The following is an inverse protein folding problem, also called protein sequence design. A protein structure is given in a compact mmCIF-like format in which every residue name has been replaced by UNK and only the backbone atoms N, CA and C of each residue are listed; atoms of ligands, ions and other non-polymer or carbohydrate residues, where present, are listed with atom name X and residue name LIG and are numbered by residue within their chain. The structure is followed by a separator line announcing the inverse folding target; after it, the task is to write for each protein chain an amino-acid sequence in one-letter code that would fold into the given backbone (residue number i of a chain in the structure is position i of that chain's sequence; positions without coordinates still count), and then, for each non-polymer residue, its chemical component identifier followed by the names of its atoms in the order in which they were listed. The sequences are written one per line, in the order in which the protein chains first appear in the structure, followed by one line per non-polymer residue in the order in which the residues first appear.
data_IF_457981611551
#
_entry.id   IF_457981611551
#
_cell.length_a   1.000
_cell.length_b   1.000
_cell.length_c   1.000
_cell.angle_alpha   90.00
_cell.angle_beta   90.00
_cell.angle_gamma   90.00
#
_symmetry.space_group_name_H-M   'P 1'
#
loop_
_entity.id
_entity.type
_entity.pdbx_description
1 polymer ?
#
# COMPACT_ATOMS: atom_id res chain seq x y z
N UNK A 1 -25.11 -23.01 12.74
CA UNK A 1 -25.42 -22.67 11.14
C UNK A 1 -25.11 -21.48 11.08
N UNK A 2 -23.42 -21.77 10.45
CA UNK A 2 -22.51 -20.41 10.15
C UNK A 2 -22.86 -20.35 9.01
N UNK A 3 -22.91 -19.10 8.46
CA UNK A 3 -22.93 -18.48 7.12
C UNK A 3 -21.88 -18.32 6.90
N UNK A 4 -21.45 -19.42 5.66
CA UNK A 4 -19.99 -18.82 4.61
C UNK A 4 -20.26 -18.24 3.96
N UNK A 5 -19.73 -16.74 4.26
CA UNK A 5 -19.49 -15.89 2.82
C UNK A 5 -18.42 -16.69 1.97
N UNK A 6 -19.52 -17.52 0.87
CA UNK A 6 -18.25 -18.24 0.44
C UNK A 6 -17.71 -16.54 -0.73
N UNK A 7 -16.08 -16.78 -0.42
CA UNK A 7 -15.65 -15.60 -1.28
C UNK A 7 -15.75 -16.24 -3.00
N UNK A 8 -16.38 -15.38 -3.60
CA UNK A 8 -16.89 -15.56 -5.65
C UNK A 8 -15.43 -15.90 -6.06
N UNK A 9 -15.53 -17.52 -6.42
CA UNK A 9 -14.35 -18.48 -7.16
C UNK A 9 -14.40 -17.88 -8.74
N UNK A 10 -14.02 -17.34 -8.82
CA UNK A 10 -13.48 -16.58 -10.47
C UNK A 10 -12.99 -17.90 -11.24
N UNK A 11 -13.38 -18.11 -12.71
CA UNK A 11 -12.72 -18.73 -13.41
C UNK A 11 -11.16 -17.74 -13.81
N UNK A 12 -10.13 -18.52 -14.81
CA UNK A 12 -9.46 -17.54 -15.29
C UNK A 12 -9.83 -16.60 -16.54
N UNK A 13 -10.77 -16.88 -16.89
CA UNK A 13 -11.59 -15.80 -17.81
C UNK A 13 -12.27 -14.67 -17.46
N UNK A 14 -12.83 -14.93 -16.24
CA UNK A 14 -13.25 -14.00 -15.11
C UNK A 14 -12.45 -12.99 -14.35
N UNK A 15 -11.39 -13.62 -13.83
CA UNK A 15 -10.15 -12.95 -12.81
C UNK A 15 -9.61 -12.02 -14.24
N UNK A 16 -9.47 -12.43 -15.14
CA UNK A 16 -8.65 -12.01 -16.24
C UNK A 16 -9.70 -10.38 -16.44
N UNK A 17 -10.86 -10.56 -16.87
CA UNK A 17 -11.77 -9.89 -17.29
C UNK A 17 -12.03 -8.70 -16.04
N UNK A 18 -12.09 -9.61 -14.97
CA UNK A 18 -12.10 -8.42 -13.77
C UNK A 18 -11.06 -7.95 -13.40
N UNK A 19 -9.68 -8.20 -13.70
CA UNK A 19 -8.47 -7.12 -13.73
C UNK A 19 -8.10 -6.43 -14.94
N UNK A 20 -9.11 -6.44 -15.76
CA UNK A 20 -8.33 -5.43 -16.87
C UNK A 20 -7.28 -6.08 -17.97
N UNK A 21 -7.12 -7.21 -17.90
CA UNK A 21 -5.73 -7.80 -18.28
C UNK A 21 -6.41 -9.21 -19.18
N UNK A 22 -5.63 -9.79 -19.66
CA UNK A 22 -5.86 -10.69 -20.70
C UNK A 22 -5.47 -12.29 -19.95
N UNK A 23 -6.43 -13.53 -19.99
CA UNK A 23 -5.52 -14.35 -19.61
C UNK A 23 -4.37 -14.84 -20.10
N UNK A 24 -3.88 -14.53 -21.15
CA UNK A 24 -2.25 -14.70 -21.14
C UNK A 24 -1.49 -14.04 -20.57
N UNK A 25 -2.09 -13.00 -19.49
CA UNK A 25 -1.06 -12.02 -19.02
C UNK A 25 -0.98 -12.44 -17.29
N UNK A 26 -2.08 -12.90 -17.26
CA UNK A 26 -2.77 -13.81 -16.22
C UNK A 26 -1.48 -15.03 -15.91
N UNK A 27 -1.95 -15.75 -16.93
CA UNK A 27 -1.15 -17.13 -16.78
C UNK A 27 0.48 -16.70 -16.96
N UNK A 28 1.12 -15.91 -17.55
CA UNK A 28 2.62 -15.62 -17.64
C UNK A 28 2.74 -15.25 -16.17
N UNK A 29 2.04 -14.44 -15.30
CA UNK A 29 2.40 -13.71 -14.03
C UNK A 29 2.06 -15.03 -12.98
N UNK A 30 1.18 -16.22 -13.49
CA UNK A 30 1.47 -17.60 -13.00
C UNK A 30 2.48 -18.52 -13.08
N UNK A 31 3.18 -18.38 -14.50
CA UNK A 31 4.17 -19.36 -14.59
C UNK A 31 5.67 -18.12 -13.63
N UNK A 32 5.48 -17.02 -13.64
CA UNK A 32 6.24 -16.22 -13.17
C UNK A 32 6.36 -16.30 -11.28
N UNK A 33 5.60 -17.27 -10.80
CA UNK A 33 5.26 -17.22 -9.53
C UNK A 33 4.53 -15.69 -8.79
N UNK A 34 4.24 -14.86 -9.68
CA UNK A 34 3.95 -13.04 -9.45
C UNK A 34 2.62 -13.86 -8.50
N UNK A 35 1.81 -14.74 -8.96
CA UNK A 35 0.27 -14.81 -8.31
C UNK A 35 0.25 -16.10 -7.13
N UNK A 36 -0.98 -16.70 -6.48
CA UNK A 36 -0.70 -17.17 -6.06
C UNK A 36 -1.29 -18.53 -6.57
N UNK A 37 -0.87 -19.90 -6.20
CA UNK A 37 -1.61 -21.04 -7.52
C UNK A 37 -3.19 -21.00 -7.19
N UNK A 38 -3.67 -21.59 -7.93
CA UNK A 38 -4.92 -21.00 -7.88
C UNK A 38 -5.51 -22.96 -7.19
N UNK A 39 -7.05 -22.48 -6.57
CA UNK A 39 -7.56 -23.67 -6.29
C UNK A 39 -7.65 -24.69 -7.28
N UNK A 40 -7.69 -25.96 -7.32
CA UNK A 40 -7.82 -27.07 -7.82
C UNK A 40 -9.32 -27.56 -7.78
N UNK A 41 -10.18 -26.88 -8.65
CA UNK A 41 -11.60 -27.73 -8.40
C UNK A 41 -12.22 -28.64 -9.12
N UNK A 42 -13.45 -28.93 -9.40
CA UNK A 42 -13.69 -30.25 -10.02
C UNK A 42 -13.42 -30.39 -11.47
N UNK A 43 -13.39 -31.07 -11.99
CA UNK A 43 -12.95 -31.41 -13.50
C UNK A 43 -11.23 -30.45 -13.77
N UNK A 44 -10.52 -30.57 -12.88
CA UNK A 44 -9.32 -29.39 -13.05
C UNK A 44 -9.51 -28.18 -13.38
N UNK A 45 -10.56 -27.66 -13.23
CA UNK A 45 -10.43 -26.34 -12.90
C UNK A 45 -10.01 -25.34 -12.02
N UNK A 46 -9.19 -24.29 -12.24
CA UNK A 46 -8.21 -23.60 -11.67
C UNK A 46 -9.38 -22.19 -11.19
N UNK A 47 -9.68 -22.09 -9.76
CA UNK A 47 -10.64 -20.84 -8.92
C UNK A 47 -9.66 -20.68 -8.49
N UNK A 48 -10.28 -18.24 -8.57
CA UNK A 48 -8.79 -18.05 -8.34
C UNK A 48 -9.99 -17.06 -7.05
N UNK A 49 -9.46 -16.43 -6.07
CA UNK A 49 -10.29 -15.60 -5.02
C UNK A 49 -9.69 -14.00 -5.32
N UNK A 50 -10.18 -13.29 -4.41
CA UNK A 50 -9.89 -11.91 -3.96
C UNK A 50 -8.43 -11.77 -4.20
N UNK A 51 -7.79 -12.82 -3.49
CA UNK A 51 -5.89 -12.56 -3.31
C UNK A 51 -5.38 -12.33 -4.67
N UNK A 52 -6.08 -13.04 -5.45
CA UNK A 52 -5.77 -13.34 -6.96
C UNK A 52 -5.92 -11.46 -7.76
N UNK A 53 -6.69 -10.80 -7.07
CA UNK A 53 -7.38 -9.45 -7.96
C UNK A 53 -6.45 -8.62 -6.72
N UNK A 54 -6.28 -9.01 -5.70
CA UNK A 54 -5.24 -7.53 -4.87
C UNK A 54 -4.11 -7.98 -5.79
N UNK A 55 -3.34 -8.72 -6.35
CA UNK A 55 -1.48 -8.97 -6.30
C UNK A 55 -1.93 -8.53 -7.80
N UNK A 56 -2.89 -9.24 -8.79
CA UNK A 56 -2.79 -8.35 -9.99
C UNK A 56 -2.70 -6.77 -10.36
N UNK A 57 -3.55 -6.01 -8.93
CA UNK A 57 -3.53 -4.69 -8.73
C UNK A 57 -2.89 -3.73 -8.47
N UNK A 58 -1.83 -4.64 -7.57
CA UNK A 58 -0.57 -4.64 -7.16
C UNK A 58 0.52 -4.23 -8.21
N UNK A 59 0.85 -5.70 -8.92
CA UNK A 59 1.97 -5.85 -10.01
C UNK A 59 1.04 -4.43 -10.91
N UNK A 60 -0.21 -4.65 -11.31
CA UNK A 60 -0.47 -3.29 -12.28
C UNK A 60 0.09 -2.15 -11.78
N UNK A 61 -0.16 -1.79 -10.50
CA UNK A 61 0.68 -0.31 -10.00
C UNK A 61 1.93 0.21 -10.10
N UNK A 62 2.68 -0.86 -9.71
CA UNK A 62 4.22 -0.96 -9.80
C UNK A 62 4.79 -0.88 -11.18
N UNK A 63 3.82 -1.57 -12.08
CA UNK A 63 4.24 -1.00 -13.53
C UNK A 63 3.81 -0.09 -13.95
N UNK A 64 2.79 1.09 -13.45
CA UNK A 64 2.19 2.14 -13.71
C UNK A 64 3.10 3.16 -13.51
N UNK A 65 3.93 2.69 -12.14
CA UNK A 65 5.18 3.74 -11.48
C UNK A 65 6.53 3.36 -11.98
N UNK A 66 6.75 2.66 -13.20
CA UNK A 66 8.11 2.50 -13.85
C UNK A 66 8.69 1.34 -13.69
N UNK A 67 8.30 0.46 -12.76
CA UNK A 67 8.58 -0.54 -12.55
C UNK A 67 8.80 -1.61 -13.22
N UNK A 68 10.43 -2.58 -13.44
CA UNK A 68 10.08 -3.91 -14.51
C UNK A 68 9.79 -4.38 -14.13
N UNK A 69 9.27 -5.44 -14.90
CA UNK A 69 8.96 -6.88 -14.22
C UNK A 69 10.19 -7.98 -13.39
N UNK A 70 11.51 -8.08 -13.51
CA UNK A 70 12.51 -8.43 -13.00
C UNK A 70 12.42 -7.41 -11.43
N UNK A 71 12.23 -6.64 -11.49
CA UNK A 71 11.81 -5.42 -9.77
C UNK A 71 10.73 -5.98 -9.48
N UNK A 72 9.78 -6.24 -9.86
CA UNK A 72 8.54 -6.11 -9.29
C UNK A 72 8.46 -8.36 -9.11
N UNK A 73 9.18 -9.16 -9.56
CA UNK A 73 9.56 -10.52 -9.33
C UNK A 73 9.82 -10.22 -7.91
N UNK A 74 11.25 -9.35 -7.53
CA UNK A 74 12.13 -9.32 -6.87
C UNK A 74 11.37 -9.01 -5.54
N UNK A 75 10.36 -8.17 -5.52
CA UNK A 75 9.43 -7.11 -5.13
C UNK A 75 8.29 -8.21 -4.38
N UNK A 76 7.39 -8.39 -4.76
CA UNK A 76 6.54 -9.70 -4.55
C UNK A 76 6.70 -11.18 -4.05
N UNK A 77 8.56 -11.15 -4.12
CA UNK A 77 9.25 -12.44 -3.42
C UNK A 77 9.60 -11.88 -2.20
N UNK A 78 9.48 -10.73 -1.87
CA UNK A 78 9.82 -10.30 -0.53
C UNK A 78 8.46 -10.16 0.47
N UNK A 79 7.65 -10.31 -0.11
CA UNK A 79 6.17 -10.05 0.26
C UNK A 79 6.20 -10.92 1.83
N UNK A 80 5.63 -10.71 2.84
CA UNK A 80 5.10 -11.97 3.33
C UNK A 80 4.11 -13.35 3.06
N UNK A 81 4.30 -14.46 2.97
CA UNK A 81 3.46 -14.84 2.16
C UNK A 81 1.90 -15.13 2.76
N UNK A 82 1.56 -15.15 3.66
CA UNK A 82 0.57 -14.95 4.58
C UNK A 82 -0.45 -13.24 4.57
N UNK A 83 -0.09 -12.80 3.29
CA UNK A 83 -0.58 -11.18 3.01
C UNK A 83 -2.20 -11.77 2.69
N UNK A 84 -2.78 -10.52 3.63
CA UNK A 84 -4.21 -10.85 3.12
C UNK A 84 -4.06 -9.58 1.46
N UNK A 85 -5.87 -10.25 1.20
CA UNK A 85 -6.17 -8.98 0.31
C UNK A 85 -6.22 -7.68 0.04
N UNK A 86 -6.62 -7.57 1.72
CA UNK A 86 -6.75 -6.24 2.32
C UNK A 86 -4.98 -5.35 2.80
N UNK A 87 -3.89 -6.46 3.09
CA UNK A 87 -2.64 -5.57 3.20
C UNK A 87 -2.12 -5.62 1.82
N UNK A 88 -2.40 -6.34 1.16
CA UNK A 88 -2.17 -6.23 -0.64
C UNK A 88 -3.01 -4.67 -0.90
N UNK A 89 -3.92 -4.19 -0.61
CA UNK A 89 -4.54 -3.36 -1.07
C UNK A 89 -3.90 -2.30 -0.08
N UNK A 90 -3.32 -2.45 0.98
CA UNK A 90 -2.74 -1.23 1.58
C UNK A 90 -1.37 -0.65 0.78
N UNK A 91 -0.35 -2.00 0.62
CA UNK A 91 0.71 -2.20 -0.27
C UNK A 91 0.73 -1.34 -1.35
N UNK A 92 -0.40 -1.35 -2.37
CA UNK A 92 -0.67 -0.85 -3.20
C UNK A 92 -0.84 0.94 -2.82
N UNK A 93 -2.13 0.98 -2.26
CA UNK A 93 -2.15 2.21 -1.53
C UNK A 93 -1.01 3.26 -1.21
N UNK A 94 -0.09 2.24 -0.94
CA UNK A 94 1.50 2.94 -0.71
C UNK A 94 2.02 3.51 -2.12
N UNK A 95 1.89 2.07 -2.87
CA UNK A 95 2.65 2.22 -4.15
C UNK A 95 2.56 3.74 -5.16
N UNK A 96 0.80 3.60 -5.24
CA UNK A 96 -0.24 4.49 -5.84
C UNK A 96 0.36 5.79 -4.90
N UNK A 97 0.51 6.06 -3.99
CA UNK A 97 0.75 7.51 -3.45
C UNK A 97 2.37 8.03 -3.66
N UNK A 98 2.85 7.51 -4.05
CA UNK A 98 4.71 7.82 -4.95
C UNK A 98 4.24 8.66 -6.24
N UNK A 99 3.81 8.63 -6.91
CA UNK A 99 3.17 9.40 -7.91
C UNK A 99 3.30 10.81 -7.71
N UNK A 100 4.04 11.79 -8.34
CA UNK A 100 3.80 13.26 -8.41
C UNK A 100 2.72 13.86 -8.95
N UNK A 101 1.26 13.09 -9.08
CA UNK A 101 0.24 13.88 -9.64
C UNK A 101 -0.98 12.82 -8.87
N UNK A 102 -0.75 12.16 -8.20
CA UNK A 102 -2.04 12.15 -7.19
C UNK A 102 -2.57 13.06 -6.37
N UNK A 103 -2.44 14.04 -6.24
CA UNK A 103 -3.32 14.88 -5.58
C UNK A 103 -4.12 15.64 -6.13
N UNK A 104 -5.15 15.53 -5.97
CA UNK A 104 -6.53 16.04 -6.71
C UNK A 104 -7.14 17.19 -5.56
N UNK A 105 -7.52 18.19 -6.65
CA UNK A 105 -8.41 19.53 -6.00
C UNK A 105 -10.15 18.74 -5.84
N UNK A 106 -10.77 18.64 -4.95
CA UNK A 106 -11.67 18.33 -4.94
C UNK A 106 -12.70 19.41 -3.96
N UNK A 107 -14.03 19.34 -4.44
CA UNK A 107 -15.24 20.53 -3.57
C UNK A 107 -15.75 19.15 -2.88
N UNK A 108 -16.15 19.78 -1.96
CA UNK A 108 -17.00 18.98 -0.42
C UNK A 108 -17.66 17.77 -1.29
N UNK A 109 -18.68 18.50 -1.79
CA UNK A 109 -19.10 17.17 -2.27
C UNK A 109 -18.81 15.96 -3.15
N UNK A 110 -17.57 16.22 -3.99
CA UNK A 110 -16.56 15.11 -4.59
C UNK A 110 -15.83 14.83 -3.71
N UNK A 111 -15.09 14.88 -2.68
CA UNK A 111 -14.65 14.25 -1.35
C UNK A 111 -15.53 13.42 -1.02
N UNK A 112 -16.70 13.71 -0.38
CA UNK A 112 -17.80 13.07 0.34
C UNK A 112 -18.35 11.45 -0.55
N UNK A 113 -18.19 11.69 -2.02
CA UNK A 113 -18.68 10.92 -2.66
C UNK A 113 -17.34 10.02 -2.34
N UNK A 114 -16.14 10.27 -3.13
CA UNK A 114 -14.94 9.45 -3.16
C UNK A 114 -14.51 8.70 -1.67
N UNK A 115 -14.98 9.34 -0.57
CA UNK A 115 -15.17 9.08 1.05
C UNK A 115 -15.87 7.55 0.98
N UNK A 116 -17.03 7.74 -0.07
CA UNK A 116 -18.17 6.68 -0.13
C UNK A 116 -19.22 7.12 1.46
N UNK A 117 -18.69 8.52 1.92
CA UNK A 117 -19.44 9.01 3.32
C UNK A 117 -19.81 9.91 3.33
N UNK A 118 -21.11 10.65 4.06
CA UNK A 118 -20.87 11.69 4.28
C UNK A 118 -19.53 12.21 5.31
N UNK A 119 -19.06 12.89 5.46
CA UNK A 119 -18.09 13.54 6.55
C UNK A 119 -18.39 14.97 7.36
N UNK A 120 -18.46 14.97 8.34
CA UNK A 120 -18.94 16.18 9.35
C UNK A 120 -17.72 16.80 9.59
N UNK A 121 -17.38 17.36 10.36
CA UNK A 121 -16.31 18.52 10.16
C UNK A 121 -15.34 17.93 11.24
N UNK A 122 -15.42 16.87 12.25
CA UNK A 122 -14.64 16.46 12.89
C UNK A 122 -13.70 15.45 11.94
N UNK A 123 -14.50 14.95 11.17
CA UNK A 123 -13.91 13.79 10.14
C UNK A 123 -12.92 14.43 9.19
N UNK A 124 -13.31 15.82 8.87
CA UNK A 124 -12.50 16.19 7.84
C UNK A 124 -11.09 16.67 8.87
N UNK A 125 -11.30 17.51 9.91
CA UNK A 125 -10.02 17.55 10.52
C UNK A 125 -9.42 16.42 10.93
N UNK A 126 -9.64 15.42 11.18
CA UNK A 126 -9.27 13.53 11.30
C UNK A 126 -8.82 13.39 9.87
N UNK A 127 -8.52 13.84 9.27
CA UNK A 127 -8.52 13.29 7.54
C UNK A 127 -7.17 14.50 7.04
N UNK A 128 -7.65 15.51 7.51
CA UNK A 128 -6.57 16.92 7.92
C UNK A 128 -5.11 16.36 8.74
N UNK A 129 -5.73 15.71 9.84
CA UNK A 129 -4.12 15.98 10.62
C UNK A 129 -3.56 13.99 10.18
N UNK A 130 -4.22 13.19 9.64
CA UNK A 130 -3.41 12.25 8.64
C UNK A 130 -2.79 12.87 7.60
N UNK A 131 -2.98 13.94 6.68
CA UNK A 131 -2.52 14.26 5.64
C UNK A 131 -2.82 13.63 4.50
N UNK A 132 -3.89 12.99 5.26
CA UNK A 132 -5.09 12.62 3.39
C UNK A 132 -5.55 13.79 2.55
N UNK A 133 -5.75 14.98 3.59
CA UNK A 133 -6.63 16.09 2.90
C UNK A 133 -5.72 17.72 3.48
N UNK A 134 -5.36 18.58 2.42
CA UNK A 134 -5.27 20.00 2.90
C UNK A 134 -6.10 20.63 2.36
N UNK A 135 -7.10 21.36 3.14
CA UNK A 135 -7.40 22.71 2.97
C UNK A 135 -6.79 23.80 1.81
N UNK A 136 -7.30 24.21 0.53
CA UNK A 136 -6.88 25.40 -0.49
C UNK A 136 -7.79 26.16 -0.49
N UNK A 137 -8.19 27.17 0.03
CA UNK A 137 -9.33 27.69 -0.04
C UNK A 137 -10.28 27.46 0.48
N UNK A 138 -11.73 27.26 -0.50
CA UNK A 138 -12.61 26.71 -0.57
C UNK A 138 -12.78 25.04 -1.01
N UNK A 139 -11.65 24.65 -1.06
CA UNK A 139 -11.42 23.11 -1.86
C UNK A 139 -10.46 22.71 -1.80
N UNK A 140 -10.23 21.29 -1.98
CA UNK A 140 -9.24 20.48 -1.04
C UNK A 140 -8.64 19.55 -1.81
N UNK A 141 -7.34 20.01 -1.23
CA UNK A 141 -6.21 18.77 -2.21
C UNK A 141 -5.97 17.39 -1.14
N UNK A 142 -6.07 16.24 -2.00
CA UNK A 142 -6.49 15.16 -1.56
C UNK A 142 -5.69 14.12 -2.42
N UNK A 143 -4.69 13.55 -1.70
CA UNK A 143 -4.21 12.39 -2.36
C UNK A 143 -5.13 11.01 -1.99
N UNK A 144 -5.83 10.59 -3.66
CA UNK A 144 -6.76 9.87 -4.06
C UNK A 144 -6.07 8.23 -3.54
N UNK A 145 -4.59 7.93 -3.18
CA UNK A 145 -4.40 7.05 -2.90
C UNK A 145 -4.39 6.70 -1.32
N UNK A 146 -4.48 8.12 -0.40
CA UNK A 146 -4.45 7.81 1.07
C UNK A 146 -6.11 7.82 1.21
N UNK A 147 -6.80 8.31 0.68
CA UNK A 147 -8.38 8.60 0.88
C UNK A 147 -9.40 7.51 1.64
N UNK A 148 -8.97 6.16 0.76
CA UNK A 148 -9.74 5.31 0.87
C UNK A 148 -8.98 4.88 2.74
N UNK A 149 -7.83 4.72 2.60
CA UNK A 149 -7.23 4.76 4.18
C UNK A 149 -7.53 5.08 4.93
N UNK A 150 -7.75 6.55 5.16
CA UNK A 150 -7.94 7.46 5.93
C UNK A 150 -9.51 7.35 6.43
N UNK A 151 -10.34 7.27 5.34
CA UNK A 151 -11.70 6.93 5.85
C UNK A 151 -11.81 5.70 6.80
N UNK A 152 -11.72 4.31 6.26
CA UNK A 152 -11.26 3.57 7.61
C UNK A 152 -10.72 3.64 8.60
N UNK A 153 -9.58 4.85 8.73
CA UNK A 153 -9.18 5.12 10.07
C UNK A 153 -10.21 6.09 10.85
N UNK A 154 -10.97 6.73 10.30
CA UNK A 154 -11.91 7.53 10.92
C UNK A 154 -12.83 6.61 11.88
N UNK A 155 -13.10 5.27 11.65
CA UNK A 155 -13.67 4.23 12.69
C UNK A 155 -13.15 4.10 13.52
N UNK A 156 -11.63 4.11 13.53
CA UNK A 156 -11.16 3.48 14.77
C UNK A 156 -10.91 4.68 15.95
N UNK A 157 -10.79 4.39 17.07
CA UNK A 157 -11.53 5.01 18.22
C UNK A 157 -9.76 6.29 18.54
N UNK A 158 -9.19 6.61 17.82
CA UNK A 158 -8.43 7.30 17.69
C UNK A 158 -8.15 9.13 17.75
N UNK A 159 -7.76 9.59 18.90
CA UNK A 159 -8.08 10.95 18.82
C UNK A 159 -7.25 11.38 18.02
N UNK A 160 -7.65 12.80 17.79
CA UNK A 160 -7.10 13.90 16.19
C UNK A 160 -5.68 14.34 16.84
N UNK A 161 -5.85 14.64 18.41
CA UNK A 161 -4.05 14.77 18.58
C UNK A 161 -3.27 13.23 18.75
N UNK A 162 -3.47 12.28 18.73
CA UNK A 162 -2.81 11.15 19.15
C UNK A 162 -2.40 11.38 17.10
N UNK A 163 -2.74 11.05 16.46
CA UNK A 163 -3.18 11.10 14.67
C UNK A 163 -2.19 12.10 14.74
N UNK A 164 -1.99 13.62 15.28
CA UNK A 164 -1.03 14.30 14.63
C UNK A 164 0.22 14.16 15.16
N UNK A 165 0.25 13.74 15.99
CA UNK A 165 1.43 13.50 16.90
C UNK A 165 2.34 12.00 16.45
N UNK A 166 1.39 10.95 15.96
CA UNK A 166 1.67 10.31 15.47
C UNK A 166 2.02 10.44 13.74
N UNK A 167 1.75 11.65 13.14
CA UNK A 167 2.05 11.74 11.74
C UNK A 167 3.36 12.65 11.86
N UNK A 168 3.60 13.55 12.98
CA UNK A 168 4.73 14.48 13.09
C UNK A 168 5.79 12.96 13.13
N UNK A 169 5.76 11.97 14.15
CA UNK A 169 7.01 11.65 14.29
C UNK A 169 7.03 10.72 13.02
N UNK A 170 5.99 10.34 12.29
CA UNK A 170 6.54 9.72 10.94
C UNK A 170 7.58 10.86 9.81
N UNK A 171 6.75 11.95 9.83
CA UNK A 171 7.49 12.87 8.70
C UNK A 171 9.03 13.18 9.08
N UNK A 172 9.08 13.49 10.34
CA UNK A 172 10.70 13.71 11.31
C UNK A 172 11.14 12.67 10.51
N UNK A 173 10.84 11.41 11.19
CA UNK A 173 11.94 10.21 11.23
C UNK A 173 11.68 9.89 9.65
N UNK A 174 11.12 9.99 8.47
CA UNK A 174 10.88 9.48 7.13
C UNK A 174 12.25 10.93 6.81
N UNK A 175 12.09 11.75 7.13
CA UNK A 175 12.65 13.14 6.51
C UNK A 175 14.55 12.69 6.76
N UNK A 176 14.72 12.23 7.93
CA UNK A 176 16.01 11.59 8.68
C UNK A 176 16.50 10.46 7.71
N UNK A 177 15.58 9.28 7.49
CA UNK A 177 16.03 8.36 7.19
C UNK A 177 16.39 8.83 5.41
N UNK A 178 15.49 9.64 4.53
CA UNK A 178 15.76 9.84 3.22
C UNK A 178 17.06 10.81 3.27
N UNK A 179 17.52 11.73 4.04
CA UNK A 179 18.44 12.70 4.02
C UNK A 179 19.91 12.02 4.41
N UNK A 180 19.84 10.68 5.38
CA UNK A 180 21.03 9.73 5.43
C UNK A 180 21.04 8.76 4.03
N UNK A 181 20.44 8.05 3.66
CA UNK A 181 20.48 7.66 2.04
C UNK A 181 20.87 8.26 1.25
N UNK A 182 20.57 9.52 1.17
CA UNK A 182 20.54 10.70 0.17
C UNK A 182 22.08 10.42 0.09
N UNK A 183 22.77 10.69 1.19
CA UNK A 183 24.25 11.23 1.72
C UNK A 183 25.00 9.74 0.95
N UNK A 184 24.43 8.41 1.35
CA UNK A 184 25.25 7.25 0.87
C UNK A 184 25.18 7.24 -0.55
N UNK A 185 24.52 7.25 -1.08
CA UNK A 185 23.46 6.92 -2.30
C UNK A 185 24.99 8.16 -2.86
N UNK A 186 24.86 9.36 -2.61
CA UNK A 186 26.03 10.66 -2.93
C UNK A 186 27.23 10.14 -3.20
N UNK A 187 27.53 9.58 -2.26
CA UNK A 187 29.15 9.14 -2.20
C UNK A 187 29.42 7.71 -3.47
N UNK A 188 28.54 7.02 -3.53
CA UNK A 188 28.77 5.68 -4.90
C UNK A 188 28.14 6.41 -5.88
N UNK A 189 27.93 7.45 -6.15
CA UNK A 189 27.43 8.01 -7.77
C UNK A 189 27.99 9.25 -7.89
N UNK A 190 29.22 9.62 -7.17
CA UNK A 190 30.22 10.37 -7.12
C UNK A 190 31.41 10.91 -8.12
N UNK A 191 30.86 9.42 -8.74
CA UNK A 191 32.32 8.69 -10.04
C UNK A 191 31.60 8.59 -11.53
N UNK A 192 30.26 8.73 -11.59
CA UNK A 192 29.41 8.59 -12.60
C UNK A 192 29.29 9.81 -13.62
N UNK A 193 28.87 9.35 -14.41
CA UNK A 193 28.39 10.48 -15.52
C UNK A 193 26.58 10.97 -15.27
N UNK A 194 26.62 11.67 -15.84
CA UNK A 194 24.95 12.52 -15.00
C UNK A 194 23.73 11.62 -15.79
N UNK A 195 23.90 10.58 -16.72
CA UNK A 195 22.77 10.10 -17.39
C UNK A 195 22.59 8.70 -16.59
N UNK A 196 24.07 8.20 -16.44
CA UNK A 196 24.20 6.82 -15.44
C UNK A 196 23.49 7.34 -14.05
N UNK A 197 23.78 8.03 -13.58
CA UNK A 197 23.04 8.62 -12.16
C UNK A 197 21.63 8.32 -12.24
N UNK A 198 21.37 8.96 -13.06
CA UNK A 198 19.28 8.84 -13.31
C UNK A 198 18.85 7.99 -13.89
N UNK A 199 19.61 7.22 -14.46
CA UNK A 199 18.52 5.58 -14.46
C UNK A 199 19.34 4.36 -13.24
N UNK A 200 20.58 4.78 -12.70
CA UNK A 200 20.51 4.05 -11.91
C UNK A 200 19.51 4.53 -10.32
N UNK A 201 19.34 5.98 -10.66
CA UNK A 201 18.24 6.68 -9.15
C UNK A 201 17.16 5.74 -9.39
N UNK A 202 16.45 5.83 -10.69
CA UNK A 202 15.15 4.83 -11.54
C UNK A 202 15.20 3.60 -10.72
N UNK A 203 15.75 2.88 -10.79
CA UNK A 203 16.22 1.61 -10.76
C UNK A 203 16.54 1.28 -9.08
N UNK A 204 16.95 2.08 -8.60
CA UNK A 204 17.46 2.07 -6.89
C UNK A 204 15.87 2.53 -5.91
N UNK A 205 15.43 3.30 -6.86
CA UNK A 205 14.09 3.91 -6.00
C UNK A 205 13.35 2.87 -5.15
N UNK A 206 12.79 2.13 -6.18
CA UNK A 206 11.74 1.04 -5.58
C UNK A 206 12.46 0.22 -4.59
N UNK A 207 13.69 -0.20 -4.52
CA UNK A 207 14.15 -0.78 -3.83
C UNK A 207 14.17 -0.51 -2.30
N UNK A 208 14.92 0.94 -2.66
CA UNK A 208 14.90 1.69 -0.97
C UNK A 208 13.19 1.27 -0.49
N UNK A 209 12.93 2.04 -1.13
CA UNK A 209 11.48 1.80 -0.56
C UNK A 209 10.91 0.45 -0.17
N UNK A 210 10.86 -0.09 -0.84
CA UNK A 210 10.17 -1.89 -0.36
C UNK A 210 11.36 -2.11 0.84
N UNK A 211 13.05 -2.10 1.32
CA UNK A 211 13.72 -1.91 2.04
C UNK A 211 12.68 -1.48 3.18
N UNK A 212 12.65 0.18 3.19
CA UNK A 212 12.43 0.93 4.17
C UNK A 212 10.83 0.47 5.01
N UNK A 213 9.71 0.31 3.72
CA UNK A 213 8.92 -0.45 4.20
C UNK A 213 8.59 -1.56 5.24
N UNK A 214 9.52 -2.83 4.46
CA UNK A 214 10.00 -3.96 4.80
C UNK A 214 10.52 -3.99 6.39
N UNK A 215 11.38 -2.81 6.71
CA UNK A 215 11.95 -2.17 8.00
C UNK A 215 11.23 -1.72 9.03
N UNK A 216 10.69 -0.94 8.06
CA UNK A 216 9.40 -0.35 9.14
C UNK A 216 8.42 -1.10 9.68
N UNK A 217 7.92 -2.52 8.63
CA UNK A 217 6.53 -3.13 9.60
C UNK A 217 7.53 -4.36 10.17
N UNK A 218 8.76 -4.86 10.19
CA UNK A 218 9.28 -5.28 11.63
C UNK A 218 9.52 -5.07 12.64
N UNK A 219 10.13 -3.18 12.74
CA UNK A 219 10.10 -2.74 14.04
C UNK A 219 9.08 -2.61 14.98
N UNK A 220 7.64 -2.33 13.77
CA UNK A 220 6.46 -1.96 14.58
C UNK A 220 5.61 -3.50 15.10
N UNK A 221 6.31 -4.68 14.52
CA UNK A 221 5.63 -5.54 15.14
C UNK A 221 6.67 -6.05 16.31
N UNK A 222 8.00 -5.93 16.44
CA UNK A 222 8.90 -5.58 17.28
C UNK A 222 8.43 -5.31 18.58
N UNK A 223 7.70 -3.70 18.43
CA UNK A 223 7.10 -2.68 19.54
C UNK A 223 5.94 -3.42 19.98
N UNK A 224 5.05 -3.76 18.76
CA UNK A 224 3.67 -4.19 19.31
C UNK A 224 3.64 -5.11 20.04
N UNK A 225 4.62 -6.41 19.94
CA UNK A 225 5.15 -8.29 20.25
C UNK A 225 5.37 -7.13 22.35
N UNK A 226 6.19 -6.01 22.54
CA UNK A 226 6.45 -5.66 23.87
C UNK A 226 5.57 -5.28 24.15
N UNK A 227 4.78 -4.34 24.09
CA UNK A 227 3.28 -3.70 24.60
C UNK A 227 2.58 -4.67 24.69
N UNK A 228 2.03 -5.70 24.26
CA UNK A 228 1.65 -6.93 24.48
C UNK A 228 1.77 -7.52 25.61
N UNK A 229 3.20 -7.45 25.80
CA UNK A 229 3.70 -8.26 26.70
C UNK A 229 3.53 -7.67 28.13
N UNK A 230 3.82 -6.63 28.00
CA UNK A 230 3.96 -5.52 29.37
C UNK A 230 2.33 -4.83 29.86
N UNK A 231 1.45 -5.68 29.09
CA UNK A 231 -0.13 -5.62 29.51
C UNK A 231 -0.45 -5.60 30.89
N UNK A 232 -0.91 -5.99 31.84
CA UNK A 232 -1.17 -5.97 33.33
C UNK A 232 -2.26 -7.44 33.74
N UNK A 233 -2.77 -7.93 32.53
CA UNK A 233 -3.26 -8.94 33.05
C UNK A 233 -2.86 -10.30 33.54
N UNK A 234 -1.63 -10.70 34.24
CA UNK A 234 -0.58 -11.43 34.38
C UNK A 234 0.01 -11.32 35.71
N UNK A 235 -0.72 -10.19 36.65
CA UNK A 235 -0.15 -9.79 38.20
C UNK A 235 -1.01 -9.88 38.93
N UNK A 236 -1.75 -10.82 39.04
CA UNK A 236 -3.12 -11.12 40.19
C UNK A 236 -2.96 -13.13 40.07
N UNK A 237 -1.88 -13.13 40.67
CA UNK A 237 -1.97 -14.69 41.24
C UNK A 237 -0.72 -14.60 42.74
#
# INVERSE_FOLDING_TARGET
MTTDTEEPTLTIDELAARAGTTVRTVRFYSTKGLLPPPVIGARRVGHYGQEHLSRLALIEELQQQGMTLAAIERYVAQLPPDLTAHDLAIHRAVVASWAPEGTETLERRELERRAGRALDEEDVERLVAMGVVVLDGDSYRVDSGLLRLGVRLLDVPVSQEAILASRNVLIEHSRAAAHALSQVFRGEVSQRAAQDVKSLSAHMQPLVVQALLTTFQRSLREELREWLKESPEDRDD
#
